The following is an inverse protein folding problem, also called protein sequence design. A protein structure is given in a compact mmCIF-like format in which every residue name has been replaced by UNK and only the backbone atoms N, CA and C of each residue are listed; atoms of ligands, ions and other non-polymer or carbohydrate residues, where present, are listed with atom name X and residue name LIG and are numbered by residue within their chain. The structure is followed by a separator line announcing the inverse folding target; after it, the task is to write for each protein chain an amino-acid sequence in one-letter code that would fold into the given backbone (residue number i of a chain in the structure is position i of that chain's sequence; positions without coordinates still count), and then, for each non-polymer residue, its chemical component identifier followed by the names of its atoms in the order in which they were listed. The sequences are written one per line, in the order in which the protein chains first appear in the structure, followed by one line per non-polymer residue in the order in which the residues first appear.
data_IF_732377663834
#
_entry.id   IF_732377663834
#
_cell.length_a   1.000
_cell.length_b   1.000
_cell.length_c   1.000
_cell.angle_alpha   90.00
_cell.angle_beta   90.00
_cell.angle_gamma   90.00
#
_symmetry.space_group_name_H-M   'P 1'
#
loop_
_entity.id
_entity.type
_entity.pdbx_description
1 polymer ?
#
# COMPACT_ATOMS: atom_id res chain seq x y z
N UNK A 1 -3.88 28.31 23.99
CA UNK A 1 -3.34 27.01 23.14
C UNK A 1 -2.55 27.56 21.95
N UNK A 2 -1.62 26.82 21.95
CA UNK A 2 -0.55 27.82 20.73
C UNK A 2 -1.42 27.38 19.13
N UNK A 3 -0.66 28.30 18.10
CA UNK A 3 -1.61 27.35 17.05
C UNK A 3 -1.21 25.71 15.98
N UNK A 4 0.30 25.56 16.92
CA UNK A 4 0.91 24.01 16.46
C UNK A 4 -0.06 23.08 17.55
N UNK A 5 -0.28 23.75 18.69
CA UNK A 5 -1.03 22.91 19.55
C UNK A 5 -2.77 22.37 18.57
N UNK A 6 -3.27 23.31 18.10
CA UNK A 6 -4.47 23.10 17.40
C UNK A 6 -4.60 22.20 16.38
N UNK A 7 -3.22 22.23 15.65
CA UNK A 7 -2.77 21.68 14.44
C UNK A 7 -2.97 19.81 14.82
N UNK A 8 -2.00 19.57 15.64
CA UNK A 8 -1.94 18.85 16.65
C UNK A 8 -3.03 17.88 16.42
N UNK A 9 -3.85 18.60 17.77
CA UNK A 9 -5.41 18.14 17.57
C UNK A 9 -6.09 17.70 16.86
N UNK A 10 -6.24 18.43 15.68
CA UNK A 10 -6.51 18.30 14.51
C UNK A 10 -6.30 17.04 13.71
N UNK A 11 -5.05 16.74 13.83
CA UNK A 11 -4.50 15.30 13.66
C UNK A 11 -4.72 14.51 13.89
N UNK A 12 -4.85 14.39 15.35
CA UNK A 12 -5.00 13.02 15.68
C UNK A 12 -6.72 12.87 16.01
N UNK A 13 -7.44 14.12 15.77
CA UNK A 13 -8.95 13.66 15.40
C UNK A 13 -9.24 13.23 13.75
N UNK A 14 -8.70 13.39 12.83
CA UNK A 14 -8.85 12.67 11.66
C UNK A 14 -8.08 11.47 11.78
N UNK A 15 -7.10 11.29 11.88
CA UNK A 15 -6.16 9.93 12.61
C UNK A 15 -7.56 8.89 13.32
N UNK A 16 -7.95 9.53 14.30
CA UNK A 16 -9.46 8.89 15.06
C UNK A 16 -10.11 8.20 13.97
N UNK A 17 -10.31 9.41 13.18
CA UNK A 17 -11.72 9.13 12.44
C UNK A 17 -11.43 7.93 10.62
N UNK A 18 -9.94 8.72 10.24
CA UNK A 18 -9.32 7.51 9.45
C UNK A 18 -9.76 6.13 10.27
N UNK A 19 -8.99 5.64 11.35
CA UNK A 19 -9.24 4.57 12.08
C UNK A 19 -10.65 3.94 12.52
N UNK A 20 -11.61 5.01 12.88
CA UNK A 20 -13.00 4.52 12.62
C UNK A 20 -13.73 4.05 11.70
N UNK A 21 -13.14 4.48 10.05
CA UNK A 21 -13.97 4.11 8.98
C UNK A 21 -13.10 2.83 8.59
N UNK A 22 -12.22 2.02 8.77
CA UNK A 22 -11.25 1.44 8.88
C UNK A 22 -11.96 0.03 9.76
N UNK A 23 -12.19 0.70 10.87
CA UNK A 23 -12.59 -0.89 11.93
C UNK A 23 -14.25 -0.74 11.53
N UNK A 24 -14.52 -0.25 10.26
CA UNK A 24 -16.80 -0.28 9.94
C UNK A 24 -15.91 -1.73 9.33
N UNK A 25 -15.21 -2.00 8.57
CA UNK A 25 -15.05 -2.76 7.25
C UNK A 25 -14.08 -2.25 6.39
N UNK A 26 -13.94 -3.78 5.19
CA UNK A 26 -13.17 -3.58 3.78
C UNK A 26 -13.57 -2.45 2.94
N UNK A 27 -13.04 -1.49 2.44
CA UNK A 27 -12.88 -0.19 1.54
C UNK A 27 -12.44 -0.73 0.15
N UNK A 28 -12.68 -0.08 -1.05
CA UNK A 28 -11.65 0.52 -2.03
C UNK A 28 -11.54 2.06 -2.25
N UNK A 29 -10.51 2.02 -2.57
CA UNK A 29 -9.96 3.46 -3.17
C UNK A 29 -9.90 3.49 -4.82
N UNK A 30 -9.45 4.38 -5.67
CA UNK A 30 -9.79 4.26 -6.90
C UNK A 30 -10.98 3.79 -7.62
N UNK A 31 -12.16 3.53 -7.18
CA UNK A 31 -12.96 2.47 -7.54
C UNK A 31 -14.23 3.15 -7.64
N UNK A 32 -15.09 2.50 -8.97
CA UNK A 32 -16.26 3.22 -9.26
C UNK A 32 -17.00 2.03 -9.79
N UNK A 33 -18.52 2.33 -9.54
CA UNK A 33 -19.41 0.91 -9.90
C UNK A 33 -20.20 1.74 -11.74
N UNK A 34 -20.26 0.56 -12.50
CA UNK A 34 -20.67 0.57 -13.88
C UNK A 34 -21.73 -0.17 -13.95
N UNK A 35 -22.88 0.39 -15.15
CA UNK A 35 -24.01 -1.00 -15.13
C UNK A 35 -23.62 -0.93 -16.92
N UNK A 36 -23.43 -1.87 -17.37
CA UNK A 36 -22.69 -2.50 -18.31
C UNK A 36 -23.77 -3.30 -19.36
N UNK A 37 -24.18 -2.87 -20.66
CA UNK A 37 -25.04 -4.00 -21.60
C UNK A 37 -24.21 -4.99 -21.63
N UNK A 38 -24.13 -6.43 -22.36
CA UNK A 38 -23.68 -7.67 -22.69
C UNK A 38 -23.65 -6.76 -23.95
N UNK A 39 -22.03 -7.03 -24.70
CA UNK A 39 -21.88 -6.77 -25.68
C UNK A 39 -22.29 -8.41 -27.33
N UNK A 40 -22.24 -7.96 -28.50
CA UNK A 40 -22.14 -8.96 -29.23
C UNK A 40 -23.55 -9.46 -29.47
N UNK A 41 -23.71 -10.63 -30.30
CA UNK A 41 -24.80 -11.15 -30.87
C UNK A 41 -25.85 -12.08 -29.58
N UNK A 42 -25.59 -11.29 -28.09
CA UNK A 42 -26.49 -11.40 -27.15
C UNK A 42 -27.45 -10.62 -26.86
N UNK A 43 -28.42 -11.12 -27.52
CA UNK A 43 -29.95 -10.25 -27.57
C UNK A 43 -30.70 -9.91 -26.23
N UNK A 44 -30.00 -10.12 -25.07
CA UNK A 44 -30.51 -10.24 -23.60
C UNK A 44 -30.59 -8.35 -23.46
N UNK A 45 -31.44 -7.91 -22.84
CA UNK A 45 -31.34 -6.37 -22.17
C UNK A 45 -31.13 -6.73 -20.86
N UNK A 46 -30.82 -7.43 -19.91
CA UNK A 46 -30.03 -7.88 -18.90
C UNK A 46 -28.90 -6.73 -18.45
N UNK A 47 -28.93 -6.00 -18.12
CA UNK A 47 -27.64 -4.96 -17.67
C UNK A 47 -26.87 -5.59 -16.56
N UNK A 48 -25.43 -5.35 -16.67
CA UNK A 48 -25.08 -6.09 -15.43
C UNK A 48 -23.90 -5.07 -14.66
N UNK A 49 -23.99 -5.35 -13.30
CA UNK A 49 -22.64 -4.40 -12.49
C UNK A 49 -21.56 -4.69 -12.75
N UNK A 50 -20.45 -3.75 -13.16
CA UNK A 50 -19.06 -3.87 -13.38
C UNK A 50 -18.35 -2.74 -11.95
N UNK A 51 -17.53 -3.34 -11.18
CA UNK A 51 -16.68 -2.41 -10.67
C UNK A 51 -15.45 -2.24 -11.11
N UNK A 52 -15.05 -0.90 -11.24
CA UNK A 52 -13.65 -0.63 -12.44
C UNK A 52 -13.00 0.16 -11.44
N UNK A 53 -11.65 0.07 -11.80
CA UNK A 53 -10.35 0.78 -10.91
C UNK A 53 -9.87 0.97 -11.84
N UNK A 54 -9.06 2.39 -11.47
CA UNK A 54 -8.03 2.83 -12.25
C UNK A 54 -6.53 2.11 -11.83
N UNK A 55 -6.07 1.52 -10.70
CA UNK A 55 -5.28 0.67 -9.91
C UNK A 55 -5.91 -1.01 -10.02
N UNK A 56 -4.48 -1.90 -10.29
CA UNK A 56 -4.93 -2.81 -9.81
C UNK A 56 -5.65 -3.42 -8.58
N UNK A 57 -6.83 -4.10 -8.67
CA UNK A 57 -7.88 -5.05 -7.06
C UNK A 57 -6.58 -5.76 -6.96
N UNK A 58 -7.75 -6.81 -6.73
CA UNK A 58 -7.25 -8.19 -6.16
C UNK A 58 -6.69 -8.98 -6.75
N UNK A 59 -6.85 -9.30 -8.04
CA UNK A 59 -6.14 -10.32 -8.94
C UNK A 59 -5.71 -9.97 -9.93
N UNK A 60 -4.73 -8.45 -9.87
CA UNK A 60 -3.97 -7.61 -10.73
C UNK A 60 -4.97 -6.95 -11.93
N UNK A 61 -5.92 -7.05 -12.05
CA UNK A 61 -7.43 -6.97 -13.15
C UNK A 61 -8.09 -5.76 -12.31
N UNK A 62 -7.81 -4.63 -13.04
CA UNK A 62 -8.72 -3.31 -12.86
C UNK A 62 -10.30 -2.94 -13.26
N UNK A 63 -10.80 -4.50 -13.58
CA UNK A 63 -12.43 -4.56 -13.51
C UNK A 63 -12.70 -5.99 -13.23
N UNK A 64 -13.66 -6.19 -12.19
CA UNK A 64 -14.76 -7.23 -11.66
C UNK A 64 -16.20 -6.97 -11.64
N UNK A 65 -16.55 -8.25 -12.47
CA UNK A 65 -18.11 -8.28 -12.56
C UNK A 65 -18.47 -8.80 -11.43
N UNK A 66 -19.95 -8.04 -11.18
CA UNK A 66 -20.42 -8.29 -10.06
C UNK A 66 -21.63 -9.12 -10.33
N UNK A 67 -22.08 -9.89 -9.39
CA UNK A 67 -23.63 -10.39 -9.01
C UNK A 67 -24.20 -9.07 -8.25
N UNK A 68 -25.37 -8.82 -8.50
CA UNK A 68 -26.68 -8.20 -7.63
C UNK A 68 -26.25 -8.02 -6.49
N UNK A 69 -26.36 -9.19 -5.70
CA UNK A 69 -26.20 -9.33 -3.96
C UNK A 69 -25.03 -8.73 -3.67
N UNK A 70 -23.91 -8.54 -4.33
CA UNK A 70 -22.45 -7.83 -4.34
C UNK A 70 -22.54 -6.11 -4.45
N UNK A 71 -23.67 -6.16 -5.05
CA UNK A 71 -23.73 -4.67 -5.20
C UNK A 71 -23.42 -3.19 -4.70
N UNK A 72 -24.36 -3.73 -3.60
CA UNK A 72 -24.54 -2.79 -1.86
C UNK A 72 -23.61 -3.19 -1.20
N UNK A 73 -22.91 -4.36 -1.42
CA UNK A 73 -21.40 -4.16 -0.36
C UNK A 73 -20.40 -3.18 -1.08
N UNK A 74 -20.06 -3.10 -2.45
CA UNK A 74 -19.27 -2.55 -2.92
C UNK A 74 -19.20 -1.16 -3.38
N UNK A 75 -20.65 -1.10 -3.09
CA UNK A 75 -20.85 0.48 -3.20
C UNK A 75 -20.69 0.92 -1.62
N UNK A 76 -21.24 0.20 -0.91
CA UNK A 76 -20.54 1.19 0.73
C UNK A 76 -18.91 0.61 0.48
N UNK A 77 -18.39 -0.59 0.05
CA UNK A 77 -17.04 -0.08 0.55
C UNK A 77 -16.46 0.79 -0.51
N UNK A 78 -16.85 1.27 -1.31
CA UNK A 78 -16.71 2.54 -2.44
C UNK A 78 -17.25 3.67 -1.57
N UNK A 79 -17.80 3.82 -1.26
CA UNK A 79 -18.25 5.03 -0.54
C UNK A 79 -17.09 5.15 1.06
N UNK A 80 -17.03 4.59 1.57
CA UNK A 80 -16.42 4.53 2.61
C UNK A 80 -14.57 4.39 1.79
N UNK A 81 -13.56 3.88 1.26
CA UNK A 81 -12.55 4.02 0.25
C UNK A 81 -12.92 5.90 -0.14
N UNK A 82 -13.91 6.49 -0.35
CA UNK A 82 -13.32 8.10 -0.72
C UNK A 82 -13.29 8.88 0.42
N UNK A 83 -14.10 8.06 1.65
CA UNK A 83 -14.10 9.20 2.75
C UNK A 83 -12.45 8.97 3.73
N UNK A 84 -11.80 8.01 3.04
CA UNK A 84 -10.69 7.80 3.75
C UNK A 84 -9.80 8.54 2.86
N UNK A 85 -10.10 8.65 1.79
CA UNK A 85 -9.13 9.72 0.36
C UNK A 85 -9.46 10.93 0.91
N UNK A 86 -10.32 11.11 1.57
CA UNK A 86 -10.53 12.71 1.48
C UNK A 86 -9.76 12.60 3.01
N UNK A 87 -9.85 12.30 3.81
CA UNK A 87 -8.86 12.08 5.48
C UNK A 87 -7.69 11.98 4.79
N UNK A 88 -7.08 11.17 4.46
CA UNK A 88 -5.53 11.39 4.06
C UNK A 88 -5.25 12.84 3.09
N UNK A 89 -6.34 12.67 2.42
CA UNK A 89 -5.72 14.61 2.13
C UNK A 89 -5.38 15.65 2.67
N UNK A 90 -6.52 15.65 3.66
CA UNK A 90 -6.73 16.54 4.76
C UNK A 90 -5.04 16.14 5.75
N UNK A 91 -5.03 15.04 6.04
CA UNK A 91 -3.72 15.04 6.60
C UNK A 91 -2.72 15.23 6.13
N UNK A 92 -1.85 14.78 4.78
CA UNK A 92 -0.89 15.31 4.12
C UNK A 92 -0.83 16.89 4.01
N UNK A 93 -2.16 17.54 3.75
CA UNK A 93 -2.08 19.07 4.13
C UNK A 93 -1.71 19.97 5.64
N UNK A 94 -2.23 18.77 6.61
CA UNK A 94 -1.76 19.07 7.67
C UNK A 94 -0.36 19.07 8.04
N UNK A 95 0.21 18.17 7.56
CA UNK A 95 1.30 17.32 7.47
C UNK A 95 2.73 18.57 6.95
N UNK A 96 2.03 18.62 5.78
CA UNK A 96 2.81 19.81 5.15
C UNK A 96 2.31 21.12 5.65
N UNK A 97 2.21 21.69 6.58
CA UNK A 97 1.42 22.64 7.43
C UNK A 97 2.87 22.76 8.43
N UNK A 98 2.55 21.73 8.91
CA UNK A 98 3.54 21.44 10.05
C UNK A 98 5.07 21.44 10.03
N UNK A 99 5.53 20.37 8.41
CA UNK A 99 6.66 20.90 8.30
C UNK A 99 7.00 22.48 7.59
N UNK A 100 6.04 23.16 6.85
CA UNK A 100 6.16 24.53 6.94
C UNK A 100 6.73 25.83 7.90
N UNK A 101 5.88 25.09 9.18
CA UNK A 101 6.00 26.13 10.22
C UNK A 101 7.48 25.58 10.63
N UNK A 102 8.06 24.45 11.12
CA UNK A 102 9.21 23.64 11.54
C UNK A 102 10.75 24.54 10.43
N UNK A 103 10.27 24.73 8.96
CA UNK A 103 11.42 24.97 8.29
C UNK A 103 11.36 26.37 8.61
N UNK A 104 10.71 27.80 8.82
CA UNK A 104 10.47 29.21 8.80
C UNK A 104 10.90 29.33 10.60
N UNK A 105 10.67 28.19 11.33
CA UNK A 105 10.88 28.27 12.96
C UNK A 105 12.39 28.23 12.82
N UNK A 106 13.30 27.22 12.17
CA UNK A 106 14.64 28.00 11.85
C UNK A 106 15.67 28.46 11.09
N UNK A 107 14.59 29.40 10.29
CA UNK A 107 15.62 30.39 9.42
C UNK A 107 14.90 31.83 10.43
N UNK A 108 14.13 32.47 11.22
CA UNK A 108 14.58 33.22 11.94
C UNK A 108 15.41 33.12 12.77
N UNK A 109 16.05 32.17 13.21
CA UNK A 109 17.11 32.20 14.32
C UNK A 109 18.74 31.95 14.09
N UNK A 110 18.65 32.52 13.02
CA UNK A 110 20.45 33.19 13.06
C UNK A 110 20.75 34.51 11.63
N UNK A 111 20.46 35.66 11.94
CA UNK A 111 21.22 36.56 11.15
C UNK A 111 22.24 36.40 11.96
N UNK A 112 23.40 35.68 11.39
CA UNK A 112 24.81 36.27 11.03
C UNK A 112 25.47 35.39 10.12
N UNK A 113 26.19 36.02 9.35
CA UNK A 113 27.64 36.20 8.57
C UNK A 113 27.38 35.04 7.83
N UNK A 114 27.39 35.25 6.52
CA UNK A 114 28.47 35.00 5.18
C UNK A 114 29.28 33.51 5.32
N UNK A 115 28.17 33.26 4.20
CA UNK A 115 29.37 31.94 3.14
C UNK A 115 28.36 32.06 1.86
N UNK A 116 28.86 32.64 0.67
CA UNK A 116 28.78 33.02 -1.10
C UNK A 116 29.21 31.43 -0.93
N UNK A 117 28.46 30.54 -1.79
CA UNK A 117 28.98 29.45 -3.11
C UNK A 117 28.35 28.79 -3.62
N UNK A 118 27.58 28.76 -4.70
CA UNK A 118 27.21 27.54 -5.76
C UNK A 118 28.65 27.29 -6.14
N UNK A 119 28.32 25.93 -7.15
CA UNK A 119 27.21 25.33 -7.48
C UNK A 119 28.16 23.17 -7.86
N UNK A 120 26.71 22.59 -7.86
CA UNK A 120 26.47 21.15 -8.44
C UNK A 120 25.74 20.61 -7.73
N UNK A 121 24.64 20.29 -8.05
CA UNK A 121 24.38 19.41 -9.36
C UNK A 121 24.87 17.66 -8.69
N UNK A 122 23.92 16.95 -8.25
CA UNK A 122 23.43 15.36 -8.57
C UNK A 122 22.20 14.77 -7.99
N UNK A 123 20.99 14.83 -8.93
CA UNK A 123 19.77 14.67 -8.79
C UNK A 123 20.07 12.94 -9.49
N UNK A 124 19.73 11.94 -8.34
CA UNK A 124 19.54 11.00 -8.04
C UNK A 124 17.94 10.15 -7.43
N UNK A 125 17.28 9.62 -8.08
CA UNK A 125 16.09 9.53 -8.10
C UNK A 125 15.94 8.30 -7.43
N UNK A 126 15.42 8.62 -6.12
CA UNK A 126 14.84 7.27 -4.89
C UNK A 126 13.39 6.27 -5.63
N UNK A 127 14.12 5.11 -5.91
CA UNK A 127 12.48 4.10 -6.32
C UNK A 127 11.91 4.35 -4.85
N UNK A 128 10.36 4.65 -5.30
CA UNK A 128 9.35 4.40 -4.27
C UNK A 128 8.94 3.19 -4.50
N UNK A 129 9.45 2.01 -3.90
CA UNK A 129 9.14 0.60 -3.55
C UNK A 129 7.86 0.15 -2.77
N UNK A 130 6.37 0.41 -3.06
CA UNK A 130 5.41 0.34 -2.52
C UNK A 130 5.23 -1.31 -2.49
N UNK A 131 5.68 -2.11 -1.35
CA UNK A 131 4.95 -3.34 -1.13
C UNK A 131 4.39 -3.66 -0.45
N UNK A 132 3.19 -3.91 -1.23
CA UNK A 132 1.99 -4.24 -1.15
C UNK A 132 1.79 -6.06 -0.40
N UNK A 133 1.99 -5.97 0.91
CA UNK A 133 1.58 -7.25 1.81
C UNK A 133 0.33 -7.57 1.90
N UNK A 134 -0.28 -8.26 1.21
CA UNK A 134 -2.17 -8.86 1.43
C UNK A 134 -1.18 -10.46 2.42
N UNK A 135 -1.76 -10.29 3.60
CA UNK A 135 -2.28 -11.58 4.49
C UNK A 135 -3.24 -11.48 5.44
N UNK A 136 -4.08 -12.16 4.90
CA UNK A 136 -5.19 -12.71 5.90
C UNK A 136 -5.83 -14.06 6.24
N UNK A 137 -6.11 -14.85 7.17
CA UNK A 137 -6.29 -14.56 8.33
C UNK A 137 -5.79 -16.03 8.83
N UNK A 138 -5.83 -15.21 10.49
CA UNK A 138 -6.01 -16.03 11.82
C UNK A 138 -4.35 -16.95 12.25
N UNK A 139 -3.74 -16.17 13.00
CA UNK A 139 -3.65 -16.77 14.24
C UNK A 139 -3.35 -15.20 15.13
N UNK A 140 -3.78 -15.24 16.02
CA UNK A 140 -4.02 -14.28 17.25
C UNK A 140 -2.45 -14.78 18.25
N UNK A 141 -1.12 -14.69 17.72
CA UNK A 141 -0.12 -14.77 18.07
C UNK A 141 0.27 -13.35 18.95
N UNK A 142 -0.44 -13.63 20.45
CA UNK A 142 -0.04 -12.60 20.87
C UNK A 142 1.54 -12.30 20.79
N UNK A 143 2.28 -11.06 20.71
CA UNK A 143 3.40 -11.20 20.64
C UNK A 143 4.06 -11.09 21.67
N UNK A 144 4.72 -11.78 22.76
CA UNK A 144 5.40 -11.43 23.93
C UNK A 144 5.96 -10.27 23.93
N UNK A 145 5.92 -9.82 24.75
CA UNK A 145 6.33 -8.53 25.15
C UNK A 145 7.85 -9.27 25.68
N UNK A 146 8.91 -9.45 24.74
CA UNK A 146 10.53 -8.86 25.02
C UNK A 146 11.43 -7.68 25.17
N UNK A 147 11.16 -8.24 27.09
CA UNK A 147 11.92 -7.50 27.67
C UNK A 147 13.20 -7.97 27.79
N UNK A 148 14.32 -7.23 27.09
CA UNK A 148 15.50 -7.18 27.15
C UNK A 148 16.28 -6.34 28.35
N UNK A 149 16.80 -7.69 28.71
CA UNK A 149 18.07 -7.78 29.96
C UNK A 149 18.94 -6.43 30.09
N UNK A 150 19.80 -6.91 28.65
CA UNK A 150 20.85 -6.27 28.09
C UNK A 150 20.84 -6.08 26.64
N UNK A 151 21.68 -5.06 26.42
CA UNK A 151 22.37 -4.96 25.09
C UNK A 151 22.69 -5.56 23.98
N UNK A 152 23.65 -6.20 25.08
CA UNK A 152 24.23 -8.00 23.95
C UNK A 152 23.24 -8.77 23.39
N UNK A 153 22.62 -8.68 24.36
CA UNK A 153 21.09 -9.98 24.20
C UNK A 153 20.30 -9.51 22.99
N UNK A 154 19.62 -7.77 23.03
CA UNK A 154 19.48 -7.21 21.87
C UNK A 154 20.09 -7.57 20.31
N UNK A 155 21.43 -7.33 20.52
CA UNK A 155 22.19 -7.33 19.51
C UNK A 155 22.30 -8.67 18.91
N UNK A 156 22.39 -9.69 19.73
CA UNK A 156 22.19 -11.07 19.22
C UNK A 156 21.37 -11.61 18.55
N UNK A 157 20.11 -10.88 19.19
CA UNK A 157 18.83 -11.16 18.35
C UNK A 157 18.46 -10.66 16.82
N UNK A 158 18.86 -9.33 17.07
CA UNK A 158 18.88 -8.73 15.45
C UNK A 158 19.92 -9.38 14.90
N UNK A 159 21.03 -9.83 14.63
CA UNK A 159 21.96 -10.59 13.93
C UNK A 159 20.95 -11.81 13.86
N UNK A 160 20.45 -12.66 14.46
CA UNK A 160 20.18 -13.65 14.19
C UNK A 160 18.59 -13.60 13.30
N UNK A 161 17.55 -12.60 13.59
CA UNK A 161 16.66 -12.43 12.77
C UNK A 161 17.56 -12.14 11.20
N UNK A 162 18.57 -11.02 11.16
CA UNK A 162 18.83 -10.40 10.28
C UNK A 162 19.37 -12.00 8.91
N UNK A 163 19.99 -13.06 10.05
CA UNK A 163 20.70 -13.93 9.43
C UNK A 163 19.68 -14.91 8.63
N UNK A 164 18.39 -14.95 9.51
CA UNK A 164 17.08 -15.67 9.12
C UNK A 164 16.00 -15.40 8.23
N UNK A 165 16.31 -13.92 7.87
CA UNK A 165 15.92 -13.20 6.94
C UNK A 165 16.57 -13.34 5.48
N UNK A 166 18.38 -13.45 5.60
CA UNK A 166 19.10 -13.91 4.73
C UNK A 166 19.00 -15.14 3.76
N UNK A 167 18.54 -16.29 5.02
CA UNK A 167 18.31 -17.37 4.68
C UNK A 167 16.95 -17.74 3.89
N UNK A 168 16.09 -17.50 4.16
CA UNK A 168 14.85 -17.49 3.68
C UNK A 168 15.09 -16.13 2.04
N UNK A 169 15.72 -15.61 2.00
CA UNK A 169 15.77 -14.81 0.93
C UNK A 169 16.19 -15.83 -0.38
N UNK A 170 17.68 -16.01 0.45
CA UNK A 170 18.24 -17.31 -0.59
C UNK A 170 17.29 -18.32 -1.13
N UNK A 171 16.70 -18.96 0.06
CA UNK A 171 15.41 -20.25 -0.15
C UNK A 171 14.54 -19.38 -1.44
N UNK A 172 13.59 -18.41 -1.41
CA UNK A 172 12.81 -18.17 -2.03
C UNK A 172 13.57 -17.70 -3.92
N UNK A 173 15.02 -17.02 -4.09
CA UNK A 173 15.45 -17.17 -5.06
C UNK A 173 15.57 -18.90 -5.74
N UNK A 174 15.95 -19.58 -5.02
CA UNK A 174 16.41 -21.20 -5.31
C UNK A 174 14.96 -21.21 -6.14
N UNK A 175 13.61 -21.50 -5.29
CA UNK A 175 12.19 -21.56 -5.34
C UNK A 175 12.05 -21.21 -6.75
N UNK A 176 12.19 -19.85 -6.83
CA UNK A 176 11.41 -18.98 -8.08
C UNK A 176 12.31 -19.57 -9.53
N UNK A 177 14.06 -20.08 -9.53
CA UNK A 177 14.97 -20.43 -10.30
C UNK A 177 14.28 -21.88 -10.76
N UNK A 178 13.64 -22.76 -9.73
CA UNK A 178 13.23 -23.84 -10.17
C UNK A 178 12.22 -23.56 -11.10
N UNK A 179 11.11 -22.70 -10.66
CA UNK A 179 9.85 -22.56 -10.98
C UNK A 179 9.88 -22.31 -12.32
N UNK A 180 11.46 -21.29 -12.54
CA UNK A 180 11.16 -20.66 -14.34
C UNK A 180 11.99 -22.29 -14.97
N UNK A 181 13.11 -22.95 -14.36
CA UNK A 181 13.37 -24.45 -14.97
C UNK A 181 12.39 -25.20 -15.46
N UNK A 182 10.96 -25.34 -14.73
CA UNK A 182 10.00 -26.23 -15.16
C UNK A 182 9.14 -25.24 -16.01
N UNK A 183 8.48 -24.05 -15.62
CA UNK A 183 7.80 -23.51 -17.08
C UNK A 183 8.83 -23.93 -18.36
N UNK A 184 10.19 -23.73 -17.93
CA UNK A 184 11.17 -23.65 -19.64
C UNK A 184 11.26 -25.05 -20.32
N UNK A 185 10.96 -26.56 -19.27
CA UNK A 185 10.88 -27.53 -19.49
C UNK A 185 9.73 -27.85 -20.08
N UNK A 186 8.29 -27.16 -20.13
CA UNK A 186 7.37 -27.68 -20.03
C UNK A 186 6.78 -26.65 -21.61
N UNK A 187 7.30 -25.53 -22.17
CA UNK A 187 7.53 -25.52 -22.93
C UNK A 187 8.36 -25.74 -24.07
N UNK A 188 9.42 -26.69 -24.16
CA UNK A 188 9.77 -27.48 -24.92
C UNK A 188 9.21 -28.84 -25.18
N UNK A 189 8.06 -29.67 -23.98
CA UNK A 189 7.51 -30.73 -24.59
C UNK A 189 6.20 -30.06 -25.25
N UNK A 190 5.97 -28.67 -25.22
CA UNK A 190 4.50 -28.89 -26.10
C UNK A 190 4.94 -28.59 -27.80
N UNK A 191 6.27 -28.28 -28.03
CA UNK A 191 6.94 -28.07 -29.65
C UNK A 191 7.44 -29.76 -29.78
N UNK A 192 7.18 -30.56 -29.03
CA UNK A 192 7.85 -32.15 -29.76
C UNK A 192 6.70 -32.65 -30.01
N UNK A 193 5.31 -32.13 -30.37
CA UNK A 193 4.24 -33.64 -30.48
C UNK A 193 4.55 -32.86 -32.08
N UNK A 194 4.90 -34.15 -33.19
CA UNK A 194 4.51 -33.77 -34.93
C UNK A 194 2.66 -34.87 -34.21
N UNK A 195 1.81 -33.69 -35.39
CA UNK A 195 0.68 -33.93 -35.82
C UNK A 195 0.96 -35.26 -36.60
N UNK A 196 1.10 -36.21 -36.17
CA UNK A 196 0.25 -37.70 -37.11
C UNK A 196 -1.34 -37.11 -37.46
#
# INVERSE_FOLDING_TARGET
MSSSEKLQATLNALNTQRAKIIGEGWFLQHCWLVQVKPGGTAHTDSKYWQVRSRQPLFNGKTLKHLRAEEVEDYKAAIARGRQITQVDRQIKKLQQQLSQQASTADVSGDVSILSRSTPQETSLPVPMLVGSSQRSPKESVEQPLVKFADLAEQECLVKEVLASSQALRASLRQSVALCKQLGARNTDLRKGHPRA
#
